data_IF_121932416936
#
_entry.id   IF_121932416936
#
_cell.length_a   1.000
_cell.length_b   1.000
_cell.length_c   1.000
_cell.angle_alpha   90.00
_cell.angle_beta   90.00
_cell.angle_gamma   90.00
#
_symmetry.space_group_name_H-M   'P 1'
#
loop_
_entity.id
_entity.type
_entity.pdbx_description
1 polymer ?
#
# COMPACT_ATOMS: atom_id res chain seq x y z
N UNK A 1 12.81 13.11 -73.10
CA UNK A 1 11.75 13.88 -72.06
C UNK A 1 11.72 12.35 -70.75
N UNK A 2 12.55 12.79 -69.81
CA UNK A 2 12.54 12.28 -68.26
C UNK A 2 11.40 13.04 -67.95
N UNK A 3 10.23 11.95 -67.14
CA UNK A 3 9.28 12.32 -66.23
C UNK A 3 9.94 12.34 -65.17
N UNK A 4 9.78 13.85 -64.28
CA UNK A 4 10.45 13.84 -63.13
C UNK A 4 9.30 13.28 -62.01
N UNK A 5 9.32 12.47 -61.39
CA UNK A 5 8.40 11.77 -60.55
C UNK A 5 7.83 12.70 -59.63
N UNK A 6 7.07 12.90 -58.54
CA UNK A 6 6.76 13.60 -57.55
C UNK A 6 7.66 13.52 -56.61
N UNK A 7 8.26 14.88 -56.34
CA UNK A 7 8.97 15.14 -55.24
C UNK A 7 8.79 14.32 -53.74
N UNK A 8 10.19 13.60 -53.10
CA UNK A 8 9.67 12.54 -52.01
C UNK A 8 9.34 14.16 -50.80
N UNK A 9 8.51 13.88 -50.19
CA UNK A 9 8.48 14.91 -49.13
C UNK A 9 9.40 14.24 -47.57
N UNK A 10 10.66 15.38 -48.00
CA UNK A 10 11.55 14.73 -46.64
C UNK A 10 10.84 15.35 -45.49
N UNK A 11 10.49 13.99 -44.56
CA UNK A 11 9.70 14.48 -42.63
C UNK A 11 10.30 15.44 -42.16
N UNK A 12 11.61 15.59 -42.66
CA UNK A 12 12.36 16.67 -42.15
C UNK A 12 12.01 18.13 -42.01
N UNK A 13 11.64 18.30 -43.06
CA UNK A 13 10.80 19.45 -43.98
C UNK A 13 10.08 20.38 -42.54
N UNK A 14 9.13 19.20 -42.00
CA UNK A 14 7.90 19.38 -41.00
C UNK A 14 8.99 20.35 -39.61
N UNK A 15 9.79 19.63 -39.36
CA UNK A 15 10.93 20.18 -38.24
C UNK A 15 11.56 21.48 -38.55
N UNK A 16 11.33 22.16 -39.62
CA UNK A 16 11.82 23.60 -39.42
C UNK A 16 10.74 24.35 -39.39
N UNK A 17 9.29 24.09 -38.46
CA UNK A 17 8.62 24.89 -38.04
C UNK A 17 8.72 25.19 -36.73
N UNK A 18 9.23 26.24 -35.93
CA UNK A 18 9.53 26.17 -34.76
C UNK A 18 7.88 25.31 -33.68
N UNK A 19 6.94 25.52 -34.14
CA UNK A 19 5.71 24.76 -33.30
C UNK A 19 5.76 22.98 -33.20
N UNK A 20 6.71 22.64 -34.32
CA UNK A 20 7.18 21.29 -34.21
C UNK A 20 8.60 21.08 -33.91
N UNK A 21 9.65 21.81 -33.49
CA UNK A 21 10.46 21.89 -32.72
C UNK A 21 10.22 21.97 -31.07
N UNK A 22 9.00 23.02 -31.10
CA UNK A 22 8.62 22.84 -29.43
C UNK A 22 7.79 21.55 -28.76
N UNK A 23 6.73 21.44 -29.74
CA UNK A 23 6.78 19.93 -29.54
C UNK A 23 7.69 18.96 -29.24
N UNK A 24 8.47 18.85 -30.19
CA UNK A 24 9.88 17.67 -29.84
C UNK A 24 10.62 17.93 -28.50
N UNK A 25 10.90 19.36 -28.24
CA UNK A 25 11.30 19.46 -27.77
C UNK A 25 10.80 19.28 -26.05
N UNK A 26 9.12 19.42 -26.20
CA UNK A 26 8.22 19.36 -24.98
C UNK A 26 8.21 17.50 -24.99
N UNK A 27 8.33 16.78 -25.99
CA UNK A 27 8.19 15.39 -26.49
C UNK A 27 9.10 14.37 -25.54
N UNK A 28 10.31 15.15 -25.72
CA UNK A 28 11.56 14.22 -25.15
C UNK A 28 11.49 14.62 -23.91
N UNK A 29 11.15 15.99 -23.22
CA UNK A 29 11.34 16.38 -21.52
C UNK A 29 10.65 15.65 -21.08
N UNK A 30 9.02 15.53 -21.55
CA UNK A 30 8.12 14.53 -20.85
C UNK A 30 9.18 12.82 -20.82
N UNK A 31 9.60 12.61 -21.91
CA UNK A 31 9.96 11.45 -22.12
C UNK A 31 11.22 11.24 -20.90
N UNK A 32 12.02 12.15 -20.70
CA UNK A 32 13.29 12.32 -19.57
C UNK A 32 12.56 11.92 -18.14
N UNK A 33 11.40 12.92 -18.28
CA UNK A 33 10.99 12.98 -16.73
C UNK A 33 10.58 11.48 -16.24
N UNK A 34 9.73 10.79 -17.26
CA UNK A 34 9.03 9.84 -17.18
C UNK A 34 10.13 8.63 -16.80
N UNK A 35 11.23 8.78 -17.16
CA UNK A 35 12.63 7.53 -17.99
C UNK A 35 12.61 8.03 -15.72
N UNK A 36 12.92 8.81 -15.38
CA UNK A 36 13.47 9.34 -14.08
C UNK A 36 12.26 9.32 -12.96
N UNK A 37 11.25 8.49 -13.33
CA UNK A 37 10.36 8.06 -12.11
C UNK A 37 10.12 7.23 -12.37
N UNK A 38 10.54 6.21 -13.68
CA UNK A 38 11.14 4.42 -13.96
C UNK A 38 11.86 4.44 -12.54
N UNK A 39 12.85 5.20 -13.14
CA UNK A 39 14.49 5.11 -11.95
C UNK A 39 14.08 4.98 -10.29
N UNK A 40 13.45 6.30 -10.09
CA UNK A 40 12.87 6.47 -8.63
C UNK A 40 11.94 5.25 -7.92
N UNK A 41 10.80 4.72 -9.37
CA UNK A 41 10.29 3.27 -8.42
C UNK A 41 11.36 2.40 -8.86
N UNK A 42 12.22 2.19 -9.42
CA UNK A 42 13.47 0.94 -9.25
C UNK A 42 14.12 0.89 -7.99
N UNK A 43 14.13 2.21 -7.48
CA UNK A 43 14.85 2.27 -6.15
C UNK A 43 14.00 1.81 -5.19
N UNK A 44 13.00 2.35 -5.51
CA UNK A 44 11.80 1.67 -4.13
C UNK A 44 11.86 0.00 -4.23
N UNK A 45 11.77 -0.54 -5.81
CA UNK A 45 11.66 -1.93 -5.98
C UNK A 45 12.73 -2.92 -5.19
N UNK A 46 14.05 -1.81 -5.53
CA UNK A 46 15.18 -2.51 -4.62
C UNK A 46 15.05 -2.85 -3.41
N UNK A 47 14.31 -1.71 -2.88
CA UNK A 47 14.73 -1.47 -1.09
C UNK A 47 13.59 -2.76 -0.82
N UNK A 48 12.20 -2.70 -1.45
CA UNK A 48 11.19 -3.42 -0.88
C UNK A 48 11.73 -4.56 -0.88
N UNK A 49 12.00 -5.30 -2.30
CA UNK A 49 12.52 -6.60 -2.08
C UNK A 49 13.95 -7.09 -1.36
N UNK A 50 15.07 -6.05 -1.24
CA UNK A 50 15.75 -6.41 -0.32
C UNK A 50 15.43 -6.62 1.37
N UNK A 51 13.94 -6.16 1.91
CA UNK A 51 13.23 -6.39 3.21
C UNK A 51 13.13 -7.80 2.71
N UNK A 52 12.01 -8.24 1.14
CA UNK A 52 11.62 -9.24 1.27
C UNK A 52 12.82 -10.54 1.63
N UNK A 53 13.46 -10.18 0.78
CA UNK A 53 14.74 -11.28 0.59
C UNK A 53 15.68 -11.41 2.46
N UNK A 54 15.29 -10.25 3.27
CA UNK A 54 15.88 -10.52 4.50
C UNK A 54 14.53 -11.38 6.00
N UNK A 55 13.96 -11.02 5.12
CA UNK A 55 12.50 -12.08 5.84
C UNK A 55 12.52 -13.25 5.28
N UNK A 56 12.75 -14.00 4.14
CA UNK A 56 12.50 -15.13 4.01
C UNK A 56 13.71 -15.80 4.10
N UNK A 57 15.26 -15.39 3.73
CA UNK A 57 16.28 -15.71 4.61
C UNK A 57 15.97 -16.01 6.13
N UNK A 58 15.50 -15.18 6.62
CA UNK A 58 15.53 -15.75 8.20
C UNK A 58 14.30 -16.29 8.51
N UNK A 59 12.97 -16.21 8.11
CA UNK A 59 12.07 -17.34 8.37
C UNK A 59 12.68 -19.11 7.91
N UNK A 60 13.58 -19.24 7.34
CA UNK A 60 14.06 -20.37 6.92
C UNK A 60 15.26 -20.65 7.85
N UNK A 61 15.63 -19.74 8.36
CA UNK A 61 16.91 -20.00 9.18
C UNK A 61 16.86 -20.86 10.26
N UNK A 62 17.92 -21.38 10.99
CA UNK A 62 17.48 -22.03 12.25
C UNK A 62 17.72 -20.71 13.73
N UNK A 63 17.58 -20.66 14.63
CA UNK A 63 17.51 -19.91 15.67
C UNK A 63 18.41 -19.39 16.06
N UNK A 64 19.33 -18.05 16.71
CA UNK A 64 20.26 -17.91 16.48
C UNK A 64 20.48 -18.29 18.24
N UNK A 65 21.28 -18.46 19.45
CA UNK A 65 21.58 -18.39 20.44
C UNK A 65 22.32 -17.16 20.69
N UNK A 66 22.54 -16.80 21.89
CA UNK A 66 23.80 -16.10 22.57
C UNK A 66 23.69 -14.46 21.90
N UNK A 67 22.56 -13.78 22.14
CA UNK A 67 21.88 -12.84 21.42
C UNK A 67 22.43 -11.58 21.63
N UNK A 68 23.26 -11.63 22.75
CA UNK A 68 24.15 -10.24 23.47
C UNK A 68 24.48 -8.97 22.44
N UNK A 69 25.36 -9.76 21.24
CA UNK A 69 25.49 -9.18 20.22
C UNK A 69 24.67 -8.65 19.19
N UNK A 70 23.62 -9.02 18.63
CA UNK A 70 22.55 -8.96 18.36
C UNK A 70 20.96 -7.34 18.95
N UNK A 71 20.89 -8.13 20.35
CA UNK A 71 20.28 -7.12 21.04
C UNK A 71 20.91 -6.69 22.42
N UNK A 72 22.04 -5.75 22.17
CA UNK A 72 22.51 -5.78 23.35
C UNK A 72 21.89 -3.92 23.72
N UNK A 73 22.02 -4.25 25.08
CA UNK A 73 21.62 -3.10 26.16
C UNK A 73 21.60 -1.48 25.57
N UNK A 74 20.40 -1.16 25.56
CA UNK A 74 20.19 0.49 25.09
C UNK A 74 21.29 0.98 23.44
N UNK A 75 21.14 -0.11 22.88
CA UNK A 75 21.56 -0.06 21.38
C UNK A 75 20.74 -0.70 20.56
N UNK A 76 21.04 0.23 19.41
CA UNK A 76 19.84 -0.83 18.03
C UNK A 76 20.28 -2.02 17.54
N UNK A 77 19.87 -3.06 17.41
CA UNK A 77 20.27 -3.96 16.28
C UNK A 77 20.69 -3.76 15.35
N UNK A 78 21.48 -3.60 13.94
CA UNK A 78 21.72 -3.47 12.84
C UNK A 78 20.78 -3.65 12.09
N UNK A 79 20.41 -3.15 10.62
CA UNK A 79 19.31 -3.53 9.90
C UNK A 79 19.07 -4.83 8.95
N UNK A 80 20.74 -5.28 9.20
CA UNK A 80 20.70 -6.66 8.78
C UNK A 80 20.23 -7.85 9.93
N UNK A 81 20.41 -7.46 10.96
CA UNK A 81 19.68 -8.30 11.92
C UNK A 81 18.06 -8.37 12.15
N UNK A 82 17.69 -7.24 11.59
CA UNK A 82 15.68 -7.25 11.81
C UNK A 82 15.18 -8.59 11.31
N UNK A 83 14.50 -9.30 11.57
CA UNK A 83 13.83 -10.55 11.31
C UNK A 83 14.52 -11.90 11.71
N UNK A 84 15.45 -11.67 12.13
CA UNK A 84 16.59 -13.00 12.69
C UNK A 84 15.87 -13.47 13.34
N UNK A 85 15.78 -14.83 13.34
CA UNK A 85 15.28 -15.72 14.08
C UNK A 85 16.47 -16.30 15.55
N UNK A 86 15.89 -16.03 16.60
CA UNK A 86 16.70 -16.02 17.84
C UNK A 86 16.01 -17.16 18.69
N UNK A 87 16.54 -17.52 19.87
CA UNK A 87 16.39 -18.50 20.86
C UNK A 87 16.79 -17.28 21.95
N UNK A 88 15.87 -17.07 22.97
CA UNK A 88 16.11 -16.16 24.41
C UNK A 88 15.60 -16.73 25.06
N UNK A 89 16.16 -16.95 26.40
CA UNK A 89 15.85 -17.85 27.70
C UNK A 89 15.94 -16.50 28.77
N UNK A 90 14.76 -16.66 29.84
CA UNK A 90 15.02 -15.80 30.74
C UNK A 90 13.50 -16.15 31.63
N UNK A 91 12.95 -15.00 32.47
CA UNK A 91 11.91 -15.49 32.95
C UNK A 91 11.16 -13.93 32.87
N UNK A 92 9.82 -13.92 32.81
CA UNK A 92 9.16 -12.61 32.26
C UNK A 92 9.04 -12.22 33.43
N UNK A 93 9.14 -10.55 33.64
CA UNK A 93 8.14 -9.21 34.04
C UNK A 93 6.75 -8.91 34.14
N UNK A 94 5.52 -9.91 34.69
CA UNK A 94 4.99 -8.76 34.04
C UNK A 94 4.13 -7.79 34.88
N UNK A 95 4.93 -7.86 36.23
CA UNK A 95 4.68 -5.88 36.17
C UNK A 95 4.92 -5.07 35.84
N UNK A 96 6.34 -5.14 35.10
CA UNK A 96 6.17 -4.27 33.40
C UNK A 96 5.74 -4.28 32.53
N UNK A 97 4.87 -5.16 32.44
CA UNK A 97 3.87 -5.04 30.93
C UNK A 97 3.66 -4.07 30.32
N UNK A 98 3.79 -3.93 28.95
CA UNK A 98 2.89 -2.94 28.54
C UNK A 98 2.06 -2.95 27.20
N UNK A 99 1.29 -2.48 26.72
CA UNK A 99 0.65 -2.41 26.08
C UNK A 99 0.93 -1.63 24.55
N UNK A 100 1.09 -1.89 23.05
CA UNK A 100 1.19 -1.25 22.34
C UNK A 100 -0.42 -1.36 22.22
N UNK A 101 -0.44 0.09 21.31
CA UNK A 101 -2.01 -0.07 21.30
C UNK A 101 -2.52 0.55 19.48
N UNK A 102 -3.37 0.35 19.03
CA UNK A 102 -3.56 0.82 18.16
C UNK A 102 -2.77 0.34 16.95
N UNK A 103 -2.57 -0.80 17.06
CA UNK A 103 -1.98 -1.92 15.83
C UNK A 103 -3.08 -3.09 15.03
N UNK A 104 -2.81 -3.16 13.84
CA UNK A 104 -3.66 -3.60 13.03
C UNK A 104 -3.08 -5.08 12.78
N UNK A 105 -3.85 -5.86 13.04
CA UNK A 105 -3.40 -7.77 12.50
C UNK A 105 -4.40 -8.06 11.80
N UNK A 106 -4.52 -8.65 10.66
CA UNK A 106 -5.78 -9.17 10.11
C UNK A 106 -6.58 -8.08 9.60
N UNK A 107 -6.65 -6.76 9.51
CA UNK A 107 -7.59 -5.89 9.28
C UNK A 107 -8.41 -5.43 10.56
N UNK A 108 -7.83 -5.97 11.58
CA UNK A 108 -8.64 -5.85 12.82
C UNK A 108 -7.78 -4.68 13.97
N UNK A 109 -7.87 -4.06 14.23
CA UNK A 109 -7.59 -3.06 15.09
C UNK A 109 -7.30 -3.28 17.23
N UNK A 110 -6.37 -3.71 17.26
CA UNK A 110 -6.46 -4.28 18.65
C UNK A 110 -4.71 -3.83 19.69
N UNK A 111 -4.42 -4.39 20.51
CA UNK A 111 -3.33 -4.16 21.31
C UNK A 111 -1.99 -5.60 20.83
N UNK A 112 -0.73 -4.95 20.81
CA UNK A 112 0.37 -6.38 20.91
C UNK A 112 0.86 -6.15 22.65
N UNK A 113 1.35 -7.36 22.95
CA UNK A 113 1.44 -7.33 24.20
C UNK A 113 2.92 -7.24 24.97
N UNK A 114 3.38 -6.49 25.26
CA UNK A 114 5.01 -6.31 25.26
C UNK A 114 5.17 -6.52 26.78
N UNK A 115 5.98 -7.94 27.35
CA UNK A 115 6.85 -8.28 28.43
C UNK A 115 8.10 -8.45 28.28
N UNK A 116 8.76 -7.56 29.30
CA UNK A 116 10.25 -7.79 29.27
C UNK A 116 10.41 -9.02 29.71
N UNK A 117 11.30 -10.01 28.87
CA UNK A 117 12.41 -11.04 29.54
C UNK A 117 13.36 -10.55 30.27
N UNK A 118 13.76 -10.73 31.75
CA UNK A 118 14.92 -10.89 31.86
C UNK A 118 15.80 -12.20 32.47
N UNK A 119 16.79 -11.45 32.04
CA UNK A 119 18.18 -12.50 31.51
C UNK A 119 18.92 -13.01 32.23
N UNK A 120 19.61 -13.65 32.79
CA UNK A 120 20.79 -13.60 33.53
C UNK A 120 21.76 -12.88 34.01
N UNK A 121 21.99 -11.87 32.99
CA UNK A 121 22.76 -10.75 33.25
C UNK A 121 22.65 -9.59 33.53
N UNK A 122 21.29 -9.85 34.45
CA UNK A 122 20.47 -8.60 34.98
C UNK A 122 19.53 -7.55 33.72
N UNK A 123 19.83 -7.67 32.67
CA UNK A 123 19.13 -6.81 31.63
C UNK A 123 17.98 -7.86 30.96
N UNK A 124 17.07 -6.89 30.40
CA UNK A 124 15.79 -7.79 29.78
C UNK A 124 15.91 -7.06 28.39
N UNK A 125 15.01 -8.55 27.58
CA UNK A 125 14.87 -8.24 26.13
C UNK A 125 13.09 -7.99 26.14
N UNK A 126 12.53 -6.78 25.64
CA UNK A 126 11.16 -6.50 25.50
C UNK A 126 10.65 -7.91 24.13
N UNK A 127 10.00 -8.70 24.92
CA UNK A 127 8.90 -9.32 23.61
C UNK A 127 7.64 -9.40 23.81
N UNK A 128 7.10 -9.55 22.64
CA UNK A 128 5.99 -8.71 21.73
C UNK A 128 5.26 -10.83 21.63
N UNK A 129 4.54 -10.97 22.46
CA UNK A 129 4.16 -11.89 22.87
C UNK A 129 3.18 -12.27 21.59
N UNK A 130 2.28 -11.10 21.17
CA UNK A 130 1.45 -11.43 20.14
C UNK A 130 0.47 -10.37 20.33
N UNK A 131 -0.35 -10.51 19.41
CA UNK A 131 -1.76 -9.80 19.50
C UNK A 131 -2.94 -9.93 20.11
N UNK A 132 -3.83 -9.26 20.67
CA UNK A 132 -4.82 -9.46 20.87
C UNK A 132 -6.34 -8.11 20.81
N UNK A 133 -7.65 -8.53 20.44
CA UNK A 133 -8.17 -8.08 20.09
C UNK A 133 -8.70 -6.97 21.93
N UNK A 134 -9.92 -5.90 21.58
CA UNK A 134 -10.17 -5.20 22.65
C UNK A 134 -10.71 -6.14 23.29
N UNK A 135 -11.29 -6.05 24.59
CA UNK A 135 -12.36 -6.52 25.50
C UNK A 135 -13.83 -6.14 24.77
N UNK A 136 -14.14 -5.20 24.25
CA UNK A 136 -15.48 -4.57 24.15
C UNK A 136 -15.17 -4.61 22.61
N UNK A 137 -16.49 -4.58 21.95
CA UNK A 137 -16.95 -4.43 20.47
C UNK A 137 -16.03 -2.94 20.22
N UNK A 138 -17.13 -2.45 20.85
CA UNK A 138 -16.51 -0.76 20.72
C UNK A 138 -15.36 -0.16 20.87
N UNK A 139 -14.39 -1.07 20.64
CA UNK A 139 -12.76 -0.80 21.05
C UNK A 139 -12.28 -0.30 22.25
N UNK A 140 -12.98 0.09 22.73
CA UNK A 140 -12.71 1.29 24.41
C UNK A 140 -12.49 0.29 25.49
N UNK A 141 -12.30 -0.67 26.08
CA UNK A 141 -11.60 -1.11 26.62
C UNK A 141 -10.24 -2.30 26.04
N UNK A 142 -9.32 -2.17 27.98
CA UNK A 142 -7.95 -2.68 27.37
C UNK A 142 -8.48 -4.17 27.41
N UNK A 143 -7.83 -4.97 26.34
CA UNK A 143 -7.29 -6.87 26.07
C UNK A 143 -7.67 -7.46 27.46
N UNK A 144 -8.37 -8.51 27.59
CA UNK A 144 -7.58 -9.70 28.67
C UNK A 144 -6.46 -10.17 28.00
N UNK A 145 -5.41 -9.53 28.70
CA UNK A 145 -4.07 -10.25 28.82
C UNK A 145 -3.96 -11.85 29.33
N UNK A 146 -3.71 -12.74 29.02
CA UNK A 146 -3.42 -14.02 29.28
C UNK A 146 -2.39 -13.40 30.41
N UNK A 147 -1.91 -14.51 31.70
CA UNK A 147 -1.10 -14.37 32.63
C UNK A 147 0.24 -14.91 32.32
N UNK A 148 1.38 -14.34 32.11
CA UNK A 148 2.77 -14.50 31.23
C UNK A 148 2.62 -16.35 32.25
N UNK A 149 3.59 -17.08 31.94
CA UNK A 149 4.10 -18.35 32.54
C UNK A 149 5.30 -17.77 33.59
N UNK A 150 4.61 -18.84 35.17
CA UNK A 150 5.16 -18.26 36.01
C UNK A 150 6.90 -19.05 35.86
N UNK A 151 8.24 -18.66 36.01
CA UNK A 151 9.38 -19.47 35.88
C UNK A 151 10.36 -18.97 34.73
N UNK A 152 11.24 -19.94 34.70
CA UNK A 152 12.07 -19.95 33.11
C UNK A 152 11.36 -19.88 32.08
N UNK A 153 11.21 -19.34 31.02
CA UNK A 153 10.84 -19.46 29.52
C UNK A 153 11.80 -19.64 28.68
N UNK A 154 11.26 -20.50 27.70
CA UNK A 154 12.50 -19.89 25.99
C UNK A 154 11.61 -19.30 25.27
N UNK A 155 12.03 -18.56 24.46
CA UNK A 155 11.44 -17.88 23.61
C UNK A 155 12.01 -18.09 22.19
N UNK A 156 11.14 -18.52 21.47
CA UNK A 156 11.74 -18.48 19.77
C UNK A 156 10.71 -17.25 19.25
N UNK A 157 11.87 -16.21 18.84
CA UNK A 157 11.16 -14.89 17.99
C UNK A 157 11.90 -14.91 16.87
N UNK A 158 11.58 -13.18 16.42
CA UNK A 158 12.14 -12.60 15.38
C UNK A 158 12.57 -11.35 15.76
N UNK A 159 13.80 -10.44 15.63
CA UNK A 159 14.25 -9.32 15.92
C UNK A 159 13.45 -8.15 15.22
N UNK A 160 12.68 -7.46 15.94
CA UNK A 160 12.42 -6.21 15.49
C UNK A 160 13.39 -4.93 15.69
N UNK A 161 13.37 -3.64 14.84
CA UNK A 161 14.23 -2.74 14.66
C UNK A 161 13.07 -1.93 15.93
N UNK A 162 13.66 -0.70 16.59
CA UNK A 162 12.59 0.37 17.17
C UNK A 162 11.51 0.89 15.89
N UNK A 163 10.50 1.27 16.58
CA UNK A 163 9.57 1.86 15.37
C UNK A 163 10.32 3.31 15.99
N UNK A 164 10.09 3.93 14.62
CA UNK A 164 10.08 5.58 14.40
C UNK A 164 9.07 6.48 15.02
N UNK A 165 9.27 7.38 15.09
CA UNK A 165 7.96 8.48 15.35
C UNK A 165 7.13 8.58 16.51
N UNK A 166 7.71 7.77 17.85
CA UNK A 166 6.82 7.47 19.18
C UNK A 166 6.97 8.53 20.05
N UNK A 167 5.65 8.40 20.63
CA UNK A 167 6.15 9.52 22.00
C UNK A 167 6.24 8.55 23.27
N UNK A 168 6.72 8.93 24.14
CA UNK A 168 7.07 8.22 25.21
C UNK A 168 5.88 7.31 26.24
N UNK A 169 6.08 6.23 26.99
CA UNK A 169 5.15 5.76 27.77
C UNK A 169 4.20 6.46 27.73
N UNK A 170 3.07 6.32 27.92
CA UNK A 170 1.55 6.92 28.59
C UNK A 170 1.40 6.05 29.79
N UNK A 171 0.62 6.14 31.04
CA UNK A 171 -0.66 5.47 31.87
C UNK A 171 -1.96 5.17 31.11
N UNK A 172 -2.34 4.49 31.41
CA UNK A 172 -3.95 4.56 31.12
C UNK A 172 -4.85 3.13 31.63
N UNK A 173 -5.48 3.42 32.63
CA UNK A 173 -5.99 2.15 33.31
C UNK A 173 -5.34 1.17 34.13
N UNK A 174 -4.65 1.92 34.81
CA UNK A 174 -3.31 1.13 34.96
C UNK A 174 -1.86 0.21 34.91
N UNK A 175 -2.52 0.34 33.68
CA UNK A 175 -1.05 -0.36 32.01
C UNK A 175 -0.65 1.22 31.63
N UNK A 176 0.95 0.79 31.34
CA UNK A 176 1.61 0.69 30.33
C UNK A 176 1.66 1.07 28.85
N UNK A 177 1.33 2.43 28.62
CA UNK A 177 0.82 2.09 26.62
C UNK A 177 1.56 2.52 26.23
N UNK A 178 1.84 2.38 25.11
CA UNK A 178 3.00 2.83 23.70
C UNK A 178 2.00 2.83 22.66
N UNK A 179 2.08 3.89 21.17
CA UNK A 179 1.61 3.72 20.18
C UNK A 179 2.57 3.42 19.03
N UNK A 180 4.19 3.37 19.83
CA UNK A 180 5.29 2.83 18.68
C UNK A 180 6.44 2.16 19.66
N UNK A 181 6.59 0.96 19.12
CA UNK A 181 7.66 0.22 20.27
C UNK A 181 9.05 0.58 19.76
N UNK A 182 9.29 2.01 20.62
CA UNK A 182 10.51 1.96 20.90
C UNK A 182 11.31 1.48 22.12
N UNK A 183 11.98 0.28 22.27
CA UNK A 183 12.74 0.07 23.41
C UNK A 183 13.36 1.92 24.17
N UNK A 184 14.48 2.24 23.58
CA UNK A 184 15.02 3.75 24.13
C UNK A 184 13.56 4.44 24.88
N UNK A 185 12.66 4.53 24.02
CA UNK A 185 11.74 5.18 25.01
C UNK A 185 10.99 4.64 26.36
N UNK A 186 11.14 3.20 26.03
CA UNK A 186 10.45 1.92 27.41
C UNK A 186 11.14 1.80 28.57
N UNK A 187 12.62 2.54 28.02
CA UNK A 187 13.33 1.99 29.27
C UNK A 187 13.42 2.55 30.29
N UNK A 188 12.59 3.96 29.97
CA UNK A 188 12.63 4.67 31.88
C UNK A 188 10.90 3.96 32.15
N UNK A 189 10.50 2.99 31.88
CA UNK A 189 9.54 2.29 32.18
C UNK A 189 9.61 1.09 33.25
N UNK A 190 10.81 0.65 33.18
CA UNK A 190 11.16 -0.34 33.48
C UNK A 190 12.66 -0.19 34.48
N UNK A 191 12.66 -1.06 35.70
CA UNK A 191 13.89 -0.81 36.53
C UNK A 191 15.04 -0.90 36.37
N UNK A 192 15.53 -1.71 35.13
CA UNK A 192 16.75 -2.32 34.32
C UNK A 192 16.82 -2.03 33.35
N UNK A 193 18.44 -1.88 32.72
CA UNK A 193 18.37 -1.93 31.31
C UNK A 193 17.93 -3.16 30.44
N UNK A 194 17.44 -2.49 29.62
CA UNK A 194 16.65 -3.30 28.11
C UNK A 194 17.29 -3.18 26.67
N UNK A 195 17.55 -4.42 26.12
CA UNK A 195 17.86 -4.77 24.98
C UNK A 195 17.65 -3.14 23.71
N UNK A 196 18.11 -2.54 22.89
CA UNK A 196 17.42 -1.42 22.16
C UNK A 196 17.09 -1.72 21.02
N UNK A 197 16.49 -2.88 21.01
CA UNK A 197 15.67 -3.60 19.69
C UNK A 197 14.82 -4.60 20.64
N UNK A 198 13.79 -5.48 20.01
CA UNK A 198 12.44 -5.90 20.88
C UNK A 198 12.36 -7.42 19.72
N UNK A 199 11.77 -8.19 20.69
CA UNK A 199 11.44 -9.47 19.78
C UNK A 199 9.77 -10.15 19.59
N UNK A 200 9.48 -10.48 18.33
CA UNK A 200 8.35 -10.75 18.51
C UNK A 200 7.76 -12.48 18.09
N UNK A 201 7.32 -12.48 19.16
CA UNK A 201 7.80 -14.57 19.90
C UNK A 201 6.46 -14.92 18.80
N UNK A 202 7.54 -16.03 18.11
CA UNK A 202 6.54 -17.33 17.56
C UNK A 202 6.39 -18.34 17.51
N UNK A 203 7.24 -18.63 18.97
CA UNK A 203 6.73 -19.85 19.97
C UNK A 203 7.63 -19.80 21.51
N UNK A 204 7.22 -20.34 22.05
CA UNK A 204 7.77 -20.94 23.25
C UNK A 204 7.53 -22.04 24.24
N UNK A 205 8.10 -21.87 25.28
CA UNK A 205 8.17 -22.72 26.10
C UNK A 205 8.39 -22.20 27.96
N UNK A 206 7.32 -22.73 28.30
CA UNK A 206 6.04 -23.04 28.12
C UNK A 206 5.35 -22.47 26.73
N UNK A 207 3.93 -23.33 26.51
CA UNK A 207 3.49 -22.57 25.61
C UNK A 207 2.52 -21.06 25.55
N UNK A 208 2.62 -20.75 24.43
CA UNK A 208 2.10 -19.15 24.53
C UNK A 208 0.35 -19.92 24.59
N UNK A 209 -0.18 -18.54 25.11
CA UNK A 209 -1.87 -19.35 25.16
C UNK A 209 -2.14 -18.87 24.25
N UNK A 210 -3.11 -19.69 23.57
CA UNK A 210 -3.83 -19.76 22.07
C UNK A 210 -5.07 -19.05 21.72
N UNK A 211 -5.06 -18.08 22.69
CA UNK A 211 -5.59 -16.70 22.99
C UNK A 211 -5.09 -15.51 22.34
N UNK A 212 -3.70 -15.61 21.87
CA UNK A 212 -2.90 -14.65 21.10
C UNK A 212 -3.39 -14.86 19.37
N UNK A 213 -2.89 -13.69 18.71
CA UNK A 213 -2.96 -14.25 17.78
C UNK A 213 -1.62 -13.55 17.01
N UNK A 214 -1.39 -14.41 16.46
CA UNK A 214 0.49 -14.38 15.80
C UNK A 214 0.28 -13.25 14.79
N UNK A 215 1.69 -12.50 15.21
CA UNK A 215 1.75 -11.20 14.20
C UNK A 215 2.04 -11.24 13.16
N UNK A 216 1.47 -11.56 11.38
CA UNK A 216 2.61 -12.13 10.17
C UNK A 216 3.36 -10.86 10.13
N UNK A 217 4.38 -11.55 9.25
CA UNK A 217 5.20 -10.64 8.72
C UNK A 217 5.24 -10.98 7.41
N UNK A 218 4.47 -9.62 6.90
CA UNK A 218 4.10 -9.46 5.49
C UNK A 218 5.18 -8.91 5.08
N UNK A 219 5.09 -9.66 3.32
CA UNK A 219 6.03 -8.76 2.62
C UNK A 219 5.67 -7.57 2.01
N UNK A 220 6.79 -6.94 1.76
CA UNK A 220 6.56 -5.84 1.03
C UNK A 220 6.08 -6.13 -0.47
N UNK A 221 4.92 -4.66 -0.53
CA UNK A 221 4.38 -4.81 -2.37
C UNK A 221 5.54 -4.48 -3.40
N UNK A 222 6.66 -5.32 -3.68
CA UNK A 222 7.73 -4.98 -4.26
C UNK A 222 7.16 -4.53 -6.06
N UNK A 223 6.32 -5.89 -6.17
CA UNK A 223 5.66 -6.21 -7.61
C UNK A 223 4.90 -5.21 -8.18
N UNK A 224 4.04 -4.13 -7.60
CA UNK A 224 3.68 -2.72 -7.42
C UNK A 224 4.73 -1.99 -8.29
N UNK A 225 5.45 -1.84 -7.52
CA UNK A 225 6.95 -0.60 -7.59
C UNK A 225 7.11 -1.30 -9.53
N UNK A 226 7.48 -2.54 -9.46
CA UNK A 226 7.92 -3.53 -10.64
C UNK A 226 7.04 -2.86 -11.67
N UNK A 227 5.77 -2.79 -11.54
CA UNK A 227 4.35 -2.74 -12.69
C UNK A 227 4.69 -1.29 -13.04
N UNK A 228 5.13 -0.24 -12.10
CA UNK A 228 5.32 1.43 -12.16
C UNK A 228 6.22 1.31 -13.09
N UNK A 229 7.53 0.85 -12.70
CA UNK A 229 8.65 1.04 -13.62
C UNK A 229 8.83 0.86 -14.75
N UNK A 230 7.63 -0.67 -15.51
CA UNK A 230 7.18 -0.69 -16.86
C UNK A 230 6.43 0.34 -17.27
N UNK A 231 5.41 0.83 -16.41
CA UNK A 231 4.25 1.65 -17.12
C UNK A 231 5.32 2.91 -17.47
N UNK A 232 6.17 3.55 -16.44
CA UNK A 232 6.85 4.91 -16.72
C UNK A 232 7.64 4.78 -18.09
N UNK A 233 8.41 3.89 -18.47
CA UNK A 233 9.49 3.27 -19.43
C UNK A 233 8.31 2.88 -20.26
N UNK A 234 7.19 2.71 -20.81
CA UNK A 234 6.25 2.37 -21.69
C UNK A 234 5.78 3.50 -22.13
N UNK A 235 5.30 4.26 -20.93
CA UNK A 235 4.87 6.22 -21.78
C UNK A 235 5.96 6.98 -21.86
N UNK A 236 7.12 6.82 -21.52
CA UNK A 236 8.31 7.50 -22.68
C UNK A 236 8.10 6.81 -23.69
N UNK A 237 8.15 5.31 -23.96
CA UNK A 237 8.83 5.29 -25.42
C UNK A 237 7.24 6.03 -26.27
N UNK A 238 5.87 5.72 -26.01
CA UNK A 238 4.81 5.67 -26.34
C UNK A 238 4.99 7.69 -26.58
N UNK A 239 5.36 8.50 -26.20
CA UNK A 239 5.77 9.46 -25.94
C UNK A 239 6.32 10.47 -27.03
N UNK A 240 7.28 9.23 -27.19
CA UNK A 240 8.89 9.50 -28.16
C UNK A 240 7.90 9.27 -29.98
N UNK A 241 7.17 7.38 -29.40
CA UNK A 241 6.97 6.86 -30.90
C UNK A 241 5.47 7.83 -31.35
N UNK A 242 4.69 8.38 -30.27
CA UNK A 242 3.27 9.20 -30.78
C UNK A 242 4.01 10.41 -31.49
N UNK A 243 5.23 11.28 -30.87
CA UNK A 243 5.74 12.38 -31.68
C UNK A 243 5.95 11.97 -33.32
N UNK A 244 6.92 10.75 -33.02
CA UNK A 244 7.39 10.61 -34.62
C UNK A 244 5.98 10.25 -35.58
N UNK A 245 4.97 9.39 -34.89
CA UNK A 245 3.80 9.37 -35.75
C UNK A 245 3.15 10.72 -36.43
N UNK A 246 3.03 11.39 -35.26
CA UNK A 246 2.57 13.10 -35.63
C UNK A 246 3.14 13.53 -36.88
N UNK A 247 4.58 13.93 -36.37
CA UNK A 247 5.66 14.11 -37.89
C UNK A 247 5.42 13.16 -39.07
N UNK A 248 4.93 12.23 -38.79
CA UNK A 248 5.01 11.43 -40.58
C UNK A 248 3.61 12.14 -40.72
N UNK A 249 2.34 12.08 -39.92
CA UNK A 249 1.30 12.04 -40.11
C UNK A 249 1.40 13.55 -41.04
N UNK A 250 1.56 14.50 -40.65
CA UNK A 250 1.70 16.19 -40.97
C UNK A 250 2.66 16.29 -42.19
N UNK A 251 3.98 15.05 -42.23
CA UNK A 251 4.32 15.33 -43.47
C UNK A 251 3.55 14.86 -44.60
N UNK A 252 3.28 13.93 -44.33
CA UNK A 252 2.29 13.35 -45.55
C UNK A 252 1.01 13.91 -46.46
N UNK A 253 0.20 15.05 -45.10
CA UNK A 253 -0.65 15.92 -45.27
C UNK A 253 -0.50 16.64 -46.40
N UNK A 254 1.04 17.40 -45.79
CA UNK A 254 1.92 18.54 -46.64
C UNK A 254 1.81 18.13 -47.75
N UNK A 255 2.28 16.63 -48.46
CA UNK A 255 2.68 16.36 -49.64
C UNK A 255 1.35 15.80 -50.65
N UNK A 256 0.05 15.99 -49.75
CA UNK A 256 -0.91 15.86 -50.73
C UNK A 256 -1.92 14.75 -50.68
N UNK A 257 -0.92 13.44 -50.23
CA UNK A 257 -1.10 11.93 -49.91
C UNK A 257 -2.54 11.84 -48.34
N UNK A 258 -3.52 12.21 -49.25
CA UNK A 258 -4.81 11.80 -48.50
C UNK A 258 -5.50 10.42 -49.07
N UNK A 259 -6.08 10.04 -48.24
CA UNK A 259 -6.39 8.29 -48.55
C UNK A 259 -7.44 8.35 -49.55
N UNK A 260 -7.54 7.42 -50.64
CA UNK A 260 -8.19 7.25 -51.66
C UNK A 260 -10.22 6.91 -50.94
N UNK A 261 -10.91 7.20 -50.38
CA UNK A 261 -12.20 6.94 -50.14
C UNK A 261 -12.91 8.41 -49.66
N UNK A 262 -13.55 8.64 -50.88
CA UNK A 262 -14.64 9.81 -50.80
C UNK A 262 -15.26 9.85 -52.12
N UNK A 263 -15.61 9.23 -53.14
CA UNK A 263 -15.45 9.18 -54.67
C UNK A 263 -17.14 9.11 -54.92
N UNK A 264 -17.72 8.65 -53.57
CA UNK A 264 -19.19 7.97 -54.05
C UNK A 264 -20.03 8.83 -53.15
N UNK A 265 -20.32 9.93 -53.14
CA UNK A 265 -21.24 10.82 -52.53
C UNK A 265 -22.07 11.91 -53.61
N UNK A 266 -22.03 11.72 -54.90
CA UNK A 266 -22.28 12.91 -55.41
C UNK A 266 -22.59 12.72 -56.98
N UNK A 267 -23.46 11.68 -57.10
CA UNK A 267 -24.08 11.65 -58.86
C UNK A 267 -25.74 10.49 -58.36
N UNK A 268 -26.73 11.11 -57.98
CA UNK A 268 -27.92 11.04 -58.99
C UNK A 268 -29.03 12.04 -58.13
N UNK A 269 -28.89 13.19 -58.50
CA UNK A 269 -30.54 13.87 -58.84
C UNK A 269 -30.15 14.47 -59.87
N UNK A 270 -31.34 13.84 -60.77
CA UNK A 270 -32.19 14.66 -62.04
C UNK A 270 -33.40 13.53 -62.48
N UNK A 271 -34.28 13.29 -62.04
CA UNK A 271 -35.19 13.60 -62.72
C UNK A 271 -36.72 13.14 -62.47
N UNK A 272 -37.99 13.17 -61.76
CA UNK A 272 -38.66 14.21 -62.71
C UNK A 272 -40.32 14.45 -61.56
N UNK A 273 -40.44 15.45 -61.33
CA UNK A 273 -42.02 16.14 -61.45
C UNK A 273 -43.23 15.09 -60.68
N UNK A 274 -44.09 16.21 -60.58
CA UNK A 274 -44.78 16.09 -58.78
C UNK A 274 -46.45 15.84 -59.29
N UNK A 275 -46.87 15.27 -57.96
CA UNK A 275 -48.47 14.68 -57.57
C UNK A 275 -48.92 15.52 -56.30
N UNK A 276 -49.74 16.48 -56.07
CA UNK A 276 -50.44 16.74 -55.46
C UNK A 276 -51.38 16.25 -54.37
N UNK A 277 -51.51 16.06 -53.16
CA UNK A 277 -52.64 16.17 -52.77
C UNK A 277 -52.96 14.72 -51.72
N UNK A 278 -52.96 15.13 -50.56
CA UNK A 278 -54.16 15.03 -49.27
C UNK A 278 -54.06 13.86 -48.21
N UNK A 279 -53.89 13.94 -47.07
CA UNK A 279 -55.31 13.31 -45.71
C UNK A 279 -54.11 12.76 -45.17
N UNK A 280 -54.26 13.16 -43.57
CA UNK A 280 -54.16 12.20 -42.71
C UNK A 280 -55.63 11.84 -42.06
N UNK A 281 -56.04 11.03 -41.54
CA UNK A 281 -55.66 10.66 -40.17
C UNK A 281 -55.79 9.14 -39.27
N UNK A 282 -54.65 9.35 -38.08
CA UNK A 282 -55.32 8.27 -36.83
C UNK A 282 -55.60 6.71 -37.34
N UNK A 283 -55.13 5.57 -36.60
CA UNK A 283 -55.06 5.41 -35.15
C UNK A 283 -54.08 4.56 -34.86
N UNK A 284 -54.09 3.77 -33.37
CA UNK A 284 -54.05 2.45 -32.92
C UNK A 284 -52.64 2.05 -32.54
N UNK A 285 -52.11 2.35 -31.36
CA UNK A 285 -51.72 1.48 -29.83
C UNK A 285 -51.58 -0.12 -30.27
N UNK A 286 -50.60 -0.02 -29.74
CA UNK A 286 -50.46 -1.26 -28.21
C UNK A 286 -48.81 -1.12 -27.64
N UNK A 287 -49.30 -1.86 -26.33
CA UNK A 287 -48.53 -1.62 -25.16
C UNK A 287 -47.31 -2.36 -25.38
N UNK A 288 -46.48 -2.39 -24.17
CA UNK A 288 -45.76 -3.06 -23.23
C UNK A 288 -44.11 -3.06 -23.38
N UNK A 289 -43.51 -2.30 -22.46
CA UNK A 289 -42.90 -3.13 -21.22
C UNK A 289 -41.83 -2.53 -20.80
N UNK A 290 -41.67 -1.89 -19.54
CA UNK A 290 -40.10 -1.65 -18.56
C UNK A 290 -40.79 -1.34 -17.30
N UNK A 291 -40.39 -2.14 -16.41
CA UNK A 291 -39.72 -1.85 -14.87
C UNK A 291 -38.48 -2.06 -14.59
N UNK A 292 -37.64 -1.40 -13.74
CA UNK A 292 -37.86 0.14 -13.16
C UNK A 292 -36.66 -0.21 -12.34
N UNK A 293 -36.23 0.81 -12.13
CA UNK A 293 -34.98 1.68 -11.27
C UNK A 293 -35.93 1.89 -9.72
N UNK A 294 -35.16 1.36 -8.58
CA UNK A 294 -35.60 1.02 -7.28
C UNK A 294 -34.44 2.58 -6.72
N UNK A 295 -35.44 3.56 -5.83
CA UNK A 295 -35.13 4.75 -5.42
C UNK A 295 -34.62 4.26 -3.45
N UNK A 296 -33.93 4.16 -3.01
CA UNK A 296 -33.40 4.55 -1.26
C UNK A 296 -34.28 5.74 -0.90
N UNK A 297 -35.21 5.61 0.11
CA UNK A 297 -35.85 5.80 1.26
C UNK A 297 -34.75 6.82 2.40
N UNK A 298 -34.11 8.28 2.61
CA UNK A 298 -34.08 8.72 4.12
C UNK A 298 -34.77 8.72 5.21
N UNK A 299 -34.69 8.65 6.36
CA UNK A 299 -34.85 8.67 7.60
C UNK A 299 -34.58 9.55 8.77
N UNK A 300 -34.20 10.47 8.85
CA UNK A 300 -34.43 11.49 9.82
C UNK A 300 -35.97 11.46 10.83
N UNK A 301 -35.63 12.01 11.82
CA UNK A 301 -36.69 12.44 12.89
C UNK A 301 -37.61 11.44 13.92
N UNK A 302 -37.28 11.07 15.04
CA UNK A 302 -38.76 12.08 15.82
C UNK A 302 -37.94 11.26 17.38
N UNK A 303 -38.03 12.12 18.08
CA UNK A 303 -38.28 11.70 19.35
C UNK A 303 -39.43 11.38 19.89
N UNK A 304 -40.08 10.81 21.45
CA UNK A 304 -40.87 12.07 22.03
C UNK A 304 -40.17 11.78 23.16
N UNK A 305 -40.17 12.97 24.26
CA UNK A 305 -40.04 12.97 25.33
C UNK A 305 -41.82 12.35 26.49
N UNK A 306 -41.58 12.00 27.08
CA UNK A 306 -42.75 12.67 28.18
C UNK A 306 -42.46 11.88 29.57
N UNK A 307 -42.74 12.35 30.80
CA UNK A 307 -42.19 13.23 32.13
C UNK A 307 -42.30 11.81 33.62
N UNK A 308 -41.66 12.39 34.56
CA UNK A 308 -41.93 11.39 35.34
C UNK A 308 -42.55 11.01 36.47
N UNK A 309 -43.47 10.26 37.36
CA UNK A 309 -44.28 9.91 38.60
C UNK A 309 -43.91 9.08 39.59
N UNK A 310 -43.82 9.72 40.72
CA UNK A 310 -43.75 9.32 42.24
C UNK A 310 -44.41 8.07 42.59
N UNK A 311 -44.02 7.02 43.13
CA UNK A 311 -43.93 6.50 44.73
C UNK A 311 -43.03 5.11 44.73
#
# INVERSE_FOLDING_TARGET
MPETGPPTPHALSVLRTPRWVLFGLLAVALAVVMVFLGVWQLHRYQLRSSINDRIDRHAAAAPVAGTDRILPAGRSPSDADEYLRVRLTGRYDPAHQMLARVRTVNGNVGYEILTPLRRSDGTAVLIDRGWLPPADPDGAADPVVPTAPSGQVTVIGQVRLPESGGSGPTRRNGHVEVRRIDPRLLASAVPYPIAGGYVTATAQTPALSDRFVQIPIDHQNAAMNLSYILQWWLFSGMALVGFGLLIRWEARKRAGLSAPGDGRRGARSAGSSPGRGSRLPEDDENDADSPARTAVPDRSSRLPEDHPGTR
#
